data_IF_287946099438
#
_entry.id   IF_287946099438
#
_cell.length_a   1.000
_cell.length_b   1.000
_cell.length_c   1.000
_cell.angle_alpha   90.00
_cell.angle_beta   90.00
_cell.angle_gamma   90.00
#
_symmetry.space_group_name_H-M   'P 1'
#
loop_
_entity.id
_entity.type
_entity.pdbx_description
1 polymer ?
#
# COMPACT_ATOMS: atom_id res chain seq x y z
N UNK A 1 -5.67 -29.31 -6.11
CA UNK A 1 -5.07 -28.33 -7.16
C UNK A 1 -6.51 -27.77 -7.52
N UNK A 2 -7.15 -27.10 -7.31
CA UNK A 2 -8.72 -26.50 -7.50
C UNK A 2 -9.12 -25.49 -6.78
N UNK A 3 -8.33 -24.33 -6.39
CA UNK A 3 -8.98 -23.25 -5.75
C UNK A 3 -8.07 -21.30 -6.68
N UNK A 4 -7.93 -21.63 -7.48
CA UNK A 4 -7.25 -20.63 -7.74
C UNK A 4 -7.93 -19.72 -9.24
N UNK A 5 -8.61 -20.53 -9.70
CA UNK A 5 -9.51 -20.84 -11.07
C UNK A 5 -10.72 -19.64 -11.10
N UNK A 6 -10.96 -18.91 -9.52
CA UNK A 6 -12.24 -18.57 -10.02
C UNK A 6 -12.05 -17.34 -8.81
N UNK A 7 -11.19 -16.78 -8.56
CA UNK A 7 -10.99 -15.56 -8.19
C UNK A 7 -11.03 -14.27 -8.80
N UNK A 8 -10.68 -14.04 -9.87
CA UNK A 8 -10.75 -13.15 -11.28
C UNK A 8 -12.08 -13.47 -12.00
N UNK A 9 -13.00 -14.28 -12.09
CA UNK A 9 -13.71 -13.98 -13.06
C UNK A 9 -14.46 -12.73 -13.05
N UNK A 10 -14.61 -11.80 -12.42
CA UNK A 10 -15.10 -10.54 -12.81
C UNK A 10 -14.13 -9.53 -13.83
N UNK A 11 -13.03 -10.03 -13.44
CA UNK A 11 -11.42 -9.43 -14.45
C UNK A 11 -11.68 -9.75 -16.03
N UNK A 12 -12.30 -11.01 -16.21
CA UNK A 12 -12.59 -10.89 -17.48
C UNK A 12 -13.95 -10.81 -18.38
N UNK A 13 -14.26 -9.83 -17.46
CA UNK A 13 -16.24 -9.16 -17.57
C UNK A 13 -15.92 -8.29 -18.07
N UNK A 14 -14.39 -7.38 -18.05
CA UNK A 14 -14.37 -6.01 -18.52
C UNK A 14 -13.85 -5.96 -19.77
N UNK A 15 -14.58 -5.22 -20.96
CA UNK A 15 -14.53 -5.04 -22.21
C UNK A 15 -12.90 -4.19 -22.21
N UNK A 16 -12.45 -4.99 -23.09
CA UNK A 16 -10.87 -4.39 -23.23
C UNK A 16 -10.68 -3.32 -23.38
N UNK A 17 -11.53 -2.51 -24.22
CA UNK A 17 -11.54 -1.16 -24.82
C UNK A 17 -11.72 -0.29 -23.42
N UNK A 18 -12.55 -0.32 -22.34
CA UNK A 18 -12.85 -0.03 -21.28
C UNK A 18 -12.04 -0.01 -20.59
N UNK A 19 -10.89 -1.40 -20.32
CA UNK A 19 -9.93 -1.81 -19.24
C UNK A 19 -8.38 -0.62 -19.42
N UNK A 20 -8.13 -1.11 -20.93
CA UNK A 20 -6.83 0.03 -21.34
C UNK A 20 -7.13 1.15 -21.04
N UNK A 21 -7.98 1.72 -21.92
CA UNK A 21 -9.28 3.44 -21.25
C UNK A 21 -8.60 3.73 -20.03
N UNK A 22 -9.27 2.58 -18.79
CA UNK A 22 -9.23 3.41 -17.48
C UNK A 22 -7.90 3.02 -17.13
N UNK A 23 -6.75 2.45 -17.27
CA UNK A 23 -5.56 2.06 -16.96
C UNK A 23 -4.68 3.12 -17.75
N UNK A 24 -4.98 3.69 -19.15
CA UNK A 24 -3.98 4.52 -19.50
C UNK A 24 -4.91 6.26 -18.96
N UNK A 25 -5.88 6.40 -18.26
CA UNK A 25 -6.46 7.09 -17.77
C UNK A 25 -6.22 7.90 -16.47
N UNK A 26 -5.82 6.09 -15.60
CA UNK A 26 -4.65 6.49 -14.21
C UNK A 26 -3.45 6.33 -14.38
N UNK A 27 -3.17 6.20 -15.68
CA UNK A 27 -1.59 6.61 -16.11
C UNK A 27 -1.19 8.21 -15.78
N UNK A 28 -2.32 8.84 -16.21
CA UNK A 28 -2.47 10.72 -15.84
C UNK A 28 -2.54 10.35 -14.32
N UNK A 29 -3.75 10.56 -14.28
CA UNK A 29 -4.40 10.93 -13.00
C UNK A 29 -4.39 9.72 -11.20
N UNK A 30 -3.73 8.58 -11.94
CA UNK A 30 -3.90 7.61 -10.70
C UNK A 30 -2.77 7.51 -9.58
N UNK A 31 -2.95 7.53 -8.13
CA UNK A 31 -1.73 7.84 -7.11
C UNK A 31 -2.12 6.72 -6.42
N UNK A 32 -0.85 5.85 -6.53
CA UNK A 32 -0.54 5.10 -5.20
C UNK A 32 -0.14 5.46 -4.45
N UNK A 33 -0.42 5.39 -2.94
CA UNK A 33 0.23 5.75 -1.50
C UNK A 33 0.47 4.67 -0.76
N UNK A 34 1.32 5.07 0.39
CA UNK A 34 1.89 4.63 1.23
C UNK A 34 1.74 5.66 2.36
N UNK A 35 1.01 5.32 3.52
CA UNK A 35 1.09 6.29 4.72
C UNK A 35 1.24 5.39 6.14
N UNK A 36 2.16 5.48 6.91
CA UNK A 36 1.96 5.45 8.26
C UNK A 36 1.32 6.26 9.14
N UNK A 37 0.37 5.87 9.83
CA UNK A 37 -0.13 6.43 11.41
C UNK A 37 -0.17 5.57 12.22
N UNK A 38 0.15 6.39 13.27
CA UNK A 38 0.39 5.91 14.79
C UNK A 38 -1.15 5.47 15.35
N UNK A 39 -1.24 4.56 15.78
CA UNK A 39 -2.26 4.02 16.65
C UNK A 39 -1.42 4.15 18.14
N UNK A 40 -2.44 3.89 19.07
CA UNK A 40 -2.43 4.28 20.60
C UNK A 40 -2.28 2.95 21.15
N UNK A 41 -1.26 1.82 19.97
CA UNK A 41 -1.55 0.11 20.40
C UNK A 41 0.02 -0.19 20.85
N UNK A 42 0.18 -1.02 21.82
CA UNK A 42 1.41 -0.89 23.13
C UNK A 42 2.07 -1.47 21.93
N UNK A 43 1.61 -2.63 21.10
CA UNK A 43 2.56 -3.77 20.45
C UNK A 43 3.20 -3.06 18.97
N UNK A 44 2.33 -2.12 18.35
CA UNK A 44 2.33 -1.54 16.60
C UNK A 44 2.12 -0.29 16.88
N UNK A 45 2.67 0.34 17.07
CA UNK A 45 2.70 1.93 17.29
C UNK A 45 2.27 2.53 15.88
N UNK A 46 2.36 1.55 14.78
CA UNK A 46 2.26 2.20 13.44
C UNK A 46 1.46 1.50 12.22
N UNK A 47 0.25 1.80 11.94
CA UNK A 47 -0.26 1.08 10.97
C UNK A 47 -0.15 1.34 9.88
N UNK A 48 0.61 0.30 8.42
CA UNK A 48 0.74 0.68 7.39
C UNK A 48 -0.85 0.77 6.58
N UNK A 49 -0.48 1.65 5.52
CA UNK A 49 -2.32 2.19 5.53
C UNK A 49 -1.91 2.28 3.76
N UNK A 50 -2.26 1.19 2.64
CA UNK A 50 -2.52 1.73 1.47
C UNK A 50 -3.12 2.51 0.65
N UNK A 51 -3.07 3.07 -0.02
CA UNK A 51 -4.12 4.16 -0.39
C UNK A 51 -4.18 3.88 -2.23
N UNK A 52 -5.10 3.96 -2.84
CA UNK A 52 -5.27 3.97 -4.46
C UNK A 52 -6.12 4.81 -4.54
N UNK A 53 -5.68 6.18 -5.08
CA UNK A 53 -6.83 7.46 -5.74
C UNK A 53 -6.71 7.85 -6.72
N UNK A 54 -7.85 8.51 -7.59
CA UNK A 54 -7.93 8.85 -8.49
C UNK A 54 -8.96 10.41 -8.33
N UNK A 55 -8.40 11.43 -8.33
CA UNK A 55 -8.88 12.50 -8.49
C UNK A 55 -8.82 13.32 -9.98
N UNK A 56 -10.47 13.64 -9.79
CA UNK A 56 -11.03 14.92 -11.18
C UNK A 56 -12.32 15.71 -10.85
N UNK A 57 -12.45 16.36 -11.34
CA UNK A 57 -13.55 17.43 -11.65
C UNK A 57 -14.94 17.24 -12.50
N UNK A 58 -14.31 16.30 -13.05
CA UNK A 58 -15.39 15.49 -14.34
C UNK A 58 -15.47 13.90 -13.06
N UNK A 59 -16.52 13.69 -12.74
CA UNK A 59 -16.95 12.16 -12.34
C UNK A 59 -17.02 11.51 -12.73
N UNK A 60 -17.14 11.40 -14.18
CA UNK A 60 -17.46 10.28 -15.15
C UNK A 60 -16.67 9.14 -15.23
N UNK A 61 -15.37 9.63 -15.04
CA UNK A 61 -14.20 8.32 -15.07
C UNK A 61 -14.07 7.86 -13.77
N UNK A 62 -14.76 8.23 -12.57
CA UNK A 62 -14.66 8.30 -11.33
C UNK A 62 -15.66 6.74 -11.10
N UNK A 63 -16.83 7.55 -11.26
CA UNK A 63 -18.02 6.24 -11.69
C UNK A 63 -17.47 5.07 -12.48
N UNK A 64 -17.14 5.22 -13.75
CA UNK A 64 -16.76 4.01 -14.38
C UNK A 64 -15.78 3.09 -13.69
N UNK A 65 -14.76 3.88 -13.04
CA UNK A 65 -13.85 2.56 -11.95
C UNK A 65 -14.37 2.33 -11.16
N UNK A 66 -14.85 3.11 -10.26
CA UNK A 66 -16.13 2.39 -9.27
C UNK A 66 -16.99 0.85 -9.54
N UNK A 67 -17.31 1.34 -10.65
CA UNK A 67 -18.32 0.21 -11.41
C UNK A 67 -17.49 -0.92 -12.11
N UNK A 68 -16.39 -0.78 -12.69
CA UNK A 68 -15.82 -1.66 -13.15
C UNK A 68 -14.27 -2.60 -11.96
N UNK A 69 -14.02 -1.59 -11.54
CA UNK A 69 -13.13 -2.37 -9.97
C UNK A 69 -14.43 -3.21 -9.27
N UNK A 70 -15.39 -2.85 -8.47
CA UNK A 70 -16.23 -3.51 -8.01
C UNK A 70 -15.77 -3.01 -6.18
N UNK A 71 -14.99 -2.32 -6.09
CA UNK A 71 -14.76 -1.45 -4.89
C UNK A 71 -14.39 -0.21 -4.59
N UNK A 72 -13.93 0.61 -3.63
CA UNK A 72 -13.71 2.03 -3.19
C UNK A 72 -15.19 2.85 -3.13
N UNK A 73 -15.02 3.99 -2.69
CA UNK A 73 -15.54 5.03 -2.82
C UNK A 73 -15.09 6.20 -3.16
N UNK A 74 -16.86 7.04 -3.60
CA UNK A 74 -16.69 8.40 -4.17
C UNK A 74 -16.49 9.03 -2.99
N UNK A 75 -16.24 10.27 -3.27
CA UNK A 75 -15.74 11.58 -2.01
C UNK A 75 -15.92 12.76 -3.27
N UNK A 76 -16.34 13.68 -2.24
CA UNK A 76 -16.78 15.26 -2.78
C UNK A 76 -15.85 15.95 -1.56
N UNK A 77 -15.04 16.91 -2.66
CA UNK A 77 -14.60 18.10 -2.20
C UNK A 77 -15.55 19.33 -2.05
N UNK A 78 -15.46 20.46 -1.40
CA UNK A 78 -16.20 21.58 -1.57
C UNK A 78 -15.49 22.70 -3.12
N UNK A 79 -14.25 22.51 -3.10
CA UNK A 79 -13.62 22.92 -4.73
C UNK A 79 -14.22 22.20 -5.72
N UNK A 80 -15.15 21.38 -5.79
CA UNK A 80 -15.43 20.63 -6.58
C UNK A 80 -14.96 19.95 -7.55
N UNK A 81 -13.57 19.03 -6.77
CA UNK A 81 -13.21 17.31 -6.91
C UNK A 81 -13.24 16.80 -6.50
N UNK A 82 -13.75 15.62 -7.19
CA UNK A 82 -14.69 14.27 -6.95
C UNK A 82 -13.28 13.60 -6.83
N UNK A 83 -12.97 12.32 -5.73
CA UNK A 83 -11.67 11.37 -5.78
C UNK A 83 -13.02 10.00 -5.27
N UNK A 84 -12.25 9.20 -6.71
CA UNK A 84 -12.33 7.71 -6.52
C UNK A 84 -11.04 7.09 -5.51
N UNK A 85 -11.60 6.43 -4.28
CA UNK A 85 -10.96 5.89 -3.23
C UNK A 85 -11.03 4.54 -2.86
N UNK A 86 -9.84 3.91 -2.81
CA UNK A 86 -9.73 2.39 -2.60
C UNK A 86 -8.52 2.80 -1.56
N UNK A 87 -8.83 1.88 0.11
CA UNK A 87 -8.14 2.20 1.04
C UNK A 87 -8.28 0.55 2.16
N UNK A 88 -9.24 -0.27 1.77
CA UNK A 88 -8.92 -1.59 2.04
C UNK A 88 -8.12 -2.24 1.48
N UNK A 89 -7.11 -2.84 2.33
CA UNK A 89 -6.17 -3.51 1.76
C UNK A 89 -6.76 -5.06 0.91
N UNK A 90 -7.50 -5.63 1.33
CA UNK A 90 -7.91 -6.67 0.53
C UNK A 90 -8.43 -6.35 -0.59
N UNK A 91 -9.60 -5.05 -0.93
CA UNK A 91 -9.96 -4.28 -2.22
C UNK A 91 -8.60 -4.19 -3.10
N UNK A 92 -7.79 -3.95 -2.31
CA UNK A 92 -6.21 -3.56 -3.11
C UNK A 92 -5.76 -4.39 -3.74
N UNK A 93 -5.38 -5.74 -3.12
CA UNK A 93 -5.33 -6.97 -3.19
C UNK A 93 -5.94 -7.84 -4.26
N UNK A 94 -7.62 -7.74 -3.98
CA UNK A 94 -7.88 -8.45 -4.90
C UNK A 94 -8.55 -8.05 -6.15
N UNK A 95 -8.48 -6.39 -5.93
CA UNK A 95 -8.92 -5.38 -7.47
C UNK A 95 -8.44 -4.74 -7.87
N UNK A 96 -7.59 -4.17 -7.50
CA UNK A 96 -6.63 -3.13 -7.75
C UNK A 96 -5.51 -3.53 -8.44
N UNK A 97 -4.58 -4.34 -7.69
CA UNK A 97 -3.71 -5.28 -8.53
C UNK A 97 -3.85 -5.86 -9.81
N UNK A 98 -5.15 -6.72 -9.57
CA UNK A 98 -5.20 -7.78 -10.88
C UNK A 98 -5.80 -6.57 -11.71
N UNK A 99 -6.52 -5.73 -11.49
CA UNK A 99 -6.39 -4.54 -12.62
C UNK A 99 -5.22 -4.48 -13.85
N UNK A 100 -4.24 -3.67 -12.86
CA UNK A 100 -3.30 -2.58 -13.34
C UNK A 100 -2.41 -4.15 -13.73
N UNK A 101 -2.31 -5.54 -13.49
CA UNK A 101 -1.58 -6.83 -13.85
C UNK A 101 -2.29 -6.96 -15.04
N UNK A 102 -3.48 -7.21 -15.28
CA UNK A 102 -3.89 -6.88 -16.97
C UNK A 102 -3.78 -5.92 -17.74
N UNK A 103 -4.18 -4.93 -17.31
CA UNK A 103 -4.13 -3.19 -17.81
C UNK A 103 -2.88 -2.58 -17.48
N UNK A 104 -1.87 -2.91 -17.76
CA UNK A 104 -0.65 -2.57 -17.27
C UNK A 104 -0.51 -0.48 -17.83
N UNK A 105 0.10 0.00 -17.17
CA UNK A 105 0.78 1.51 -17.42
C UNK A 105 1.31 0.96 -18.28
N UNK A 106 1.73 2.41 -19.16
CA UNK A 106 2.75 3.08 -20.12
C UNK A 106 4.33 3.24 -19.66
N UNK A 107 3.57 4.74 -18.82
CA UNK A 107 4.12 5.59 -18.53
C UNK A 107 5.65 5.29 -17.08
N UNK A 108 6.89 5.35 -17.72
CA UNK A 108 7.53 4.33 -16.32
C UNK A 108 7.79 4.89 -14.97
N UNK A 109 7.23 6.59 -14.87
CA UNK A 109 7.30 6.50 -13.46
C UNK A 109 6.46 5.51 -12.74
N UNK A 110 4.86 5.32 -13.77
CA UNK A 110 3.59 4.82 -13.09
C UNK A 110 3.67 3.45 -12.81
N UNK A 111 4.93 2.89 -13.77
CA UNK A 111 5.03 1.24 -13.69
C UNK A 111 6.17 1.10 -12.43
N UNK A 112 6.95 2.08 -12.00
CA UNK A 112 8.26 2.07 -11.31
C UNK A 112 7.46 2.12 -9.85
N UNK A 113 6.37 3.24 -9.47
CA UNK A 113 5.35 2.94 -8.56
C UNK A 113 4.17 2.12 -8.08
N UNK A 114 4.04 1.45 -9.50
CA UNK A 114 2.95 0.23 -9.28
C UNK A 114 3.48 -0.70 -8.28
N UNK A 115 5.03 -1.30 -9.32
CA UNK A 115 5.49 -2.05 -8.69
C UNK A 115 6.12 -2.22 -7.35
N UNK A 116 6.46 -0.57 -6.93
CA UNK A 116 6.82 -0.45 -5.12
C UNK A 116 5.38 -0.89 -4.32
N UNK A 117 4.25 -0.31 -4.89
CA UNK A 117 2.74 -0.43 -4.27
C UNK A 117 2.58 -1.83 -4.28
N UNK A 118 2.58 -2.91 -5.36
CA UNK A 118 2.32 -3.78 -5.36
C UNK A 118 2.99 -4.75 -4.31
N UNK A 119 4.26 -4.33 -4.14
CA UNK A 119 5.25 -5.18 -3.37
C UNK A 119 5.25 -4.91 -1.97
N UNK A 120 4.92 -3.68 -1.17
CA UNK A 120 4.49 -3.33 -0.60
C UNK A 120 3.11 -4.15 0.29
N UNK A 121 2.31 -3.90 -0.60
CA UNK A 121 0.71 -4.82 -0.61
C UNK A 121 0.68 -6.11 0.06
N UNK A 122 2.06 -6.80 -1.13
CA UNK A 122 2.13 -8.34 -0.78
C UNK A 122 2.83 -8.64 0.58
N UNK A 123 3.43 -7.56 1.05
CA UNK A 123 3.98 -7.91 2.36
C UNK A 123 2.88 -7.02 3.59
N UNK A 124 1.85 -6.56 2.88
CA UNK A 124 0.93 -6.38 4.13
C UNK A 124 0.13 -7.49 4.07
N UNK A 125 0.02 -7.99 3.09
CA UNK A 125 -1.22 -9.33 3.20
C UNK A 125 -0.10 -10.45 3.43
N UNK A 126 0.89 -10.80 3.34
CA UNK A 126 1.80 -11.84 4.13
C UNK A 126 1.66 -11.41 5.44
N UNK A 127 1.72 -10.11 6.43
CA UNK A 127 1.72 -10.09 7.70
C UNK A 127 2.88 -9.46 8.18
N UNK A 128 3.52 -9.75 7.03
CA UNK A 128 5.06 -9.02 7.01
C UNK A 128 5.28 -7.74 8.00
N UNK A 129 4.63 -7.01 7.29
CA UNK A 129 4.37 -5.31 8.02
C UNK A 129 4.41 -6.05 10.01
N UNK A 130 3.72 -6.51 10.40
CA UNK A 130 3.91 -7.02 11.68
C UNK A 130 4.85 -7.21 12.39
N UNK A 131 5.62 -7.21 12.05
CA UNK A 131 7.43 -7.90 12.76
C UNK A 131 8.43 -6.53 11.94
N UNK A 132 9.48 -6.16 12.73
CA UNK A 132 10.17 -5.29 12.79
C UNK A 132 10.89 -5.34 11.56
N UNK A 133 11.34 -6.27 10.83
CA UNK A 133 12.54 -6.26 9.78
C UNK A 133 11.33 -6.57 8.56
N UNK A 134 10.28 -6.77 8.69
CA UNK A 134 9.25 -6.18 7.44
C UNK A 134 8.68 -4.66 7.48
N UNK A 135 8.16 -4.31 8.25
CA UNK A 135 7.81 -3.03 8.96
C UNK A 135 8.89 -1.91 8.16
N UNK A 136 10.47 -2.82 8.56
CA UNK A 136 11.79 -1.81 7.91
C UNK A 136 11.96 -1.69 6.30
N UNK A 137 11.32 -3.22 5.96
CA UNK A 137 11.41 -3.51 4.12
C UNK A 137 10.57 -2.55 3.90
N UNK A 138 9.02 -2.02 4.24
CA UNK A 138 8.14 -1.38 3.86
C UNK A 138 8.48 -0.02 3.88
N UNK A 139 9.15 0.75 5.12
CA UNK A 139 9.59 2.22 4.79
C UNK A 139 10.86 2.02 4.16
N UNK A 140 11.38 1.13 3.82
CA UNK A 140 12.18 1.53 2.44
C UNK A 140 12.17 1.55 1.12
N UNK A 141 10.96 0.86 1.18
CA UNK A 141 10.33 0.58 -0.21
C UNK A 141 9.54 1.75 -0.51
N UNK A 142 8.86 2.49 0.53
CA UNK A 142 7.97 3.70 1.16
C UNK A 142 8.81 4.90 0.43
N UNK A 143 9.49 5.11 0.63
CA UNK A 143 10.75 5.95 0.32
C UNK A 143 11.15 6.32 -0.89
N UNK A 144 11.19 5.15 -1.66
CA UNK A 144 11.04 5.40 -3.42
C UNK A 144 9.96 5.36 -4.08
N UNK A 145 8.92 5.33 -3.32
CA UNK A 145 7.54 5.59 -4.04
C UNK A 145 7.13 6.85 -4.26
N UNK A 146 6.80 7.94 -5.38
CA UNK A 146 6.74 8.80 -5.64
C UNK A 146 7.88 9.76 -5.58
N UNK A 147 9.32 9.18 -5.75
CA UNK A 147 10.41 10.05 -5.63
C UNK A 147 10.11 11.10 -6.08
N UNK A 148 10.79 12.04 -6.25
CA UNK A 148 10.91 13.72 -6.75
C UNK A 148 10.22 14.38 -6.99
N UNK A 149 8.77 14.13 -6.78
CA UNK A 149 7.25 14.62 -6.54
C UNK A 149 6.59 15.88 -5.97
N UNK A 150 7.94 16.11 -4.88
CA UNK A 150 7.16 17.01 -3.59
C UNK A 150 6.20 16.62 -2.96
N UNK A 151 6.38 15.39 -2.49
CA UNK A 151 5.32 14.67 -1.50
C UNK A 151 5.62 15.08 -0.21
N UNK A 152 5.58 15.61 0.68
CA UNK A 152 6.08 16.08 2.25
C UNK A 152 4.93 14.52 2.35
N UNK A 153 6.03 14.00 3.17
CA UNK A 153 5.85 12.40 3.94
C UNK A 153 5.23 13.42 5.26
N UNK A 154 4.01 13.00 6.07
CA UNK A 154 3.86 13.55 7.02
C UNK A 154 4.21 12.98 8.56
N UNK A 155 4.89 11.77 8.00
CA UNK A 155 6.09 11.05 8.91
C UNK A 155 6.95 10.55 8.03
N UNK A 156 7.78 10.72 8.18
CA UNK A 156 9.57 10.13 7.81
C UNK A 156 9.80 9.13 8.14
N UNK A 157 11.19 8.27 7.66
CA UNK A 157 11.87 7.43 8.09
C UNK A 157 12.20 7.32 9.32
N UNK A 158 13.02 8.70 9.68
CA UNK A 158 13.38 8.98 11.21
C UNK A 158 12.25 8.82 12.29
N UNK A 159 10.98 9.32 11.98
CA UNK A 159 9.52 9.06 13.52
C UNK A 159 9.43 7.68 12.98
N UNK A 160 9.34 6.96 12.14
CA UNK A 160 9.83 5.42 12.53
C UNK A 160 10.58 4.71 13.39
N UNK A 161 11.84 5.60 12.98
CA UNK A 161 12.83 5.19 13.28
C UNK A 161 12.95 5.20 14.91
N UNK A 162 13.11 6.67 15.43
CA UNK A 162 12.89 6.66 16.50
C UNK A 162 12.35 6.25 17.34
N UNK A 163 10.77 5.93 17.50
CA UNK A 163 10.27 4.60 18.33
C UNK A 163 10.28 3.54 17.83
N UNK A 164 10.78 2.87 16.58
CA UNK A 164 11.00 1.63 16.39
C UNK A 164 12.25 0.91 17.42
N UNK A 165 13.24 1.97 18.01
CA UNK A 165 13.76 1.74 18.84
C UNK A 165 13.42 1.59 20.39
N UNK A 166 12.66 2.47 20.79
CA UNK A 166 11.71 1.88 21.79
C UNK A 166 10.66 0.93 21.82
N UNK A 167 10.52 0.25 20.50
CA UNK A 167 9.70 -1.08 20.54
C UNK A 167 10.55 -2.02 20.60
N UNK A 168 11.72 -2.02 20.23
CA UNK A 168 12.98 -2.77 20.32
C UNK A 168 13.40 -3.39 21.74
N UNK A 169 13.21 -1.98 22.48
CA UNK A 169 13.53 -1.91 23.98
C UNK A 169 12.63 -2.54 24.48
N UNK A 170 11.40 -2.32 24.15
CA UNK A 170 10.45 -2.96 25.16
C UNK A 170 10.07 -4.35 24.87
N UNK A 171 10.08 -4.77 23.48
CA UNK A 171 9.94 -6.36 22.85
C UNK A 171 11.31 -7.07 23.67
N UNK A 172 12.47 -6.74 24.39
CA UNK A 172 13.53 -7.04 24.71
C UNK A 172 13.63 -6.79 26.08
N UNK A 173 12.75 -6.11 26.66
CA UNK A 173 12.20 -6.24 28.06
C UNK A 173 11.44 -7.32 28.86
N UNK A 174 10.86 -8.08 27.35
CA UNK A 174 9.38 -8.80 28.14
C UNK A 174 10.18 -10.09 27.36
N UNK A 175 11.03 -10.23 27.07
CA UNK A 175 12.07 -11.56 26.99
C UNK A 175 11.94 -12.23 28.13
N UNK A 176 11.30 -13.98 28.53
CA UNK A 176 12.25 -14.44 29.41
C UNK A 176 13.69 -14.16 30.27
N UNK A 177 13.63 -13.85 31.48
CA UNK A 177 14.96 -13.72 32.23
C UNK A 177 16.39 -14.82 31.83
N UNK A 178 15.89 -16.10 31.33
CA UNK A 178 16.85 -16.97 30.71
C UNK A 178 17.36 -16.63 29.19
N UNK A 179 16.40 -16.07 28.38
CA UNK A 179 16.88 -15.49 27.15
C UNK A 179 18.14 -14.37 26.80
N UNK A 180 17.97 -14.07 28.49
CA UNK A 180 19.20 -12.32 28.26
C UNK A 180 20.37 -12.61 28.05
N UNK A 181 20.80 -14.49 28.63
CA UNK A 181 22.23 -15.13 28.94
C UNK A 181 22.74 -15.05 27.74
N UNK A 182 22.48 -15.63 26.72
CA UNK A 182 23.29 -16.12 25.53
C UNK A 182 24.09 -15.37 24.84
N UNK A 183 24.28 -13.91 24.73
CA UNK A 183 24.89 -12.99 24.47
C UNK A 183 26.19 -12.28 24.60
N UNK A 184 26.86 -13.14 25.65
CA UNK A 184 28.05 -12.65 26.57
C UNK A 184 28.72 -14.10 26.68
N UNK A 185 29.59 -14.43 25.56
CA UNK A 185 30.30 -15.05 25.62
C UNK A 185 31.28 -15.62 24.15
N UNK A 186 32.18 -15.27 24.17
CA UNK A 186 32.95 -15.33 23.01
C UNK A 186 34.15 -14.25 22.64
N UNK A 187 34.55 -14.04 23.18
CA UNK A 187 36.50 -13.94 23.28
C UNK A 187 36.89 -15.48 23.59
N UNK A 188 38.04 -15.55 22.08
CA UNK A 188 39.29 -15.94 21.93
C UNK A 188 39.97 -15.56 21.32
#
# INVERSE_FOLDING_TARGET
>A
MRKKDNKDKWLKQIPDRIGWYLAGFCDGEGSFNVSLRKKDDDRIEWQVVLTFNVSQRDITNLFLLKRYLGCGRLQHRKDGVHYFVVSNYKSIIERVIPFFKKFHFLSSSKKKNFSLFKRIAELVESKEHLNPEGFKKIVALREKLNEGRGSKRKHNQNDATINYQRFLRDYTSDLPKFLRNKNLGGKI
#
